data_IF_752075795709
#
_entry.id   IF_752075795709
#
_cell.length_a   1.000
_cell.length_b   1.000
_cell.length_c   1.000
_cell.angle_alpha   90.00
_cell.angle_beta   90.00
_cell.angle_gamma   90.00
#
_symmetry.space_group_name_H-M   'P 1'
#
loop_
_entity.id
_entity.type
_entity.pdbx_description
1 polymer ?
#
# COMPACT_ATOMS: atom_id res chain seq x y z
N UNK A 1 -36.01 9.11 -41.90
CA UNK A 1 -35.17 9.97 -41.02
C UNK A 1 -34.67 8.79 -40.39
N UNK A 2 -33.60 8.59 -40.72
CA UNK A 2 -32.39 8.03 -40.18
C UNK A 2 -31.95 8.37 -38.61
N UNK A 3 -32.24 8.22 -37.41
CA UNK A 3 -31.81 8.68 -36.32
C UNK A 3 -30.14 8.41 -36.01
N UNK A 4 -29.33 9.42 -35.88
CA UNK A 4 -28.04 8.78 -35.53
C UNK A 4 -27.78 8.56 -34.42
N UNK A 5 -27.53 6.89 -34.17
CA UNK A 5 -27.35 6.19 -33.41
C UNK A 5 -25.63 6.75 -32.75
N UNK A 6 -25.00 7.80 -31.70
CA UNK A 6 -23.62 7.96 -31.62
C UNK A 6 -23.87 8.57 -30.28
N UNK A 7 -23.75 7.84 -28.97
CA UNK A 7 -23.44 8.01 -27.63
C UNK A 7 -22.62 6.91 -27.17
N UNK A 8 -22.13 6.14 -27.71
CA UNK A 8 -20.91 5.17 -26.75
C UNK A 8 -19.61 5.35 -27.37
N UNK A 9 -19.18 5.70 -28.39
CA UNK A 9 -18.11 5.87 -29.31
C UNK A 9 -17.21 7.14 -28.41
N UNK A 10 -17.93 8.51 -28.19
CA UNK A 10 -17.50 9.54 -27.72
C UNK A 10 -17.26 9.32 -26.59
N UNK A 11 -17.96 9.31 -25.48
CA UNK A 11 -17.02 9.10 -24.01
C UNK A 11 -16.18 8.34 -23.70
N UNK A 12 -16.39 7.11 -24.49
CA UNK A 12 -14.94 6.46 -24.39
C UNK A 12 -13.74 6.61 -24.55
N UNK A 13 -13.73 7.38 -25.83
CA UNK A 13 -12.65 8.42 -26.72
C UNK A 13 -12.14 9.71 -25.63
N UNK A 14 -13.46 9.78 -24.64
CA UNK A 14 -12.97 11.64 -24.33
C UNK A 14 -12.20 10.56 -22.71
N UNK A 15 -12.74 9.32 -22.32
CA UNK A 15 -11.71 8.96 -20.98
C UNK A 15 -10.37 7.99 -21.90
N UNK A 16 -10.47 7.67 -22.60
CA UNK A 16 -9.10 7.45 -23.15
C UNK A 16 -7.67 8.43 -23.10
N UNK A 17 -8.30 9.61 -23.83
CA UNK A 17 -7.83 10.96 -23.80
C UNK A 17 -7.40 11.57 -23.28
N UNK A 18 -8.53 11.36 -21.74
CA UNK A 18 -8.03 11.77 -20.60
C UNK A 18 -7.00 11.31 -20.06
N UNK A 19 -6.73 10.08 -20.35
CA UNK A 19 -6.13 9.14 -19.47
C UNK A 19 -4.41 9.27 -20.05
N UNK A 20 -4.30 9.39 -21.78
CA UNK A 20 -3.13 9.70 -22.45
C UNK A 20 -2.87 11.14 -22.07
N UNK A 21 -3.66 12.38 -21.65
CA UNK A 21 -3.30 13.61 -21.52
C UNK A 21 -2.71 13.90 -20.02
N UNK A 22 -2.69 13.26 -18.69
CA UNK A 22 -2.46 12.83 -18.12
C UNK A 22 -1.32 11.64 -17.86
N UNK A 23 -0.94 11.66 -18.86
CA UNK A 23 0.35 10.31 -18.66
C UNK A 23 0.11 9.09 -18.15
N UNK A 24 -1.30 8.69 -17.69
CA UNK A 24 -1.60 7.10 -17.29
C UNK A 24 -1.46 6.24 -18.08
N UNK A 25 -1.65 6.80 -18.76
CA UNK A 25 -1.49 5.14 -20.41
C UNK A 25 0.19 4.85 -20.64
N UNK A 26 0.92 5.70 -20.17
CA UNK A 26 2.46 5.65 -20.69
C UNK A 26 2.93 4.77 -19.21
N UNK A 27 2.30 5.24 -18.24
CA UNK A 27 2.48 4.43 -16.71
C UNK A 27 2.27 3.40 -16.92
N UNK A 28 0.96 2.75 -17.23
CA UNK A 28 -0.10 1.68 -17.06
C UNK A 28 1.42 1.01 -17.88
N UNK A 29 1.75 1.23 -19.18
CA UNK A 29 2.55 0.85 -20.82
C UNK A 29 3.99 0.45 -19.67
N UNK A 30 4.12 1.11 -18.87
CA UNK A 30 5.76 1.01 -18.28
C UNK A 30 5.77 0.37 -17.43
N UNK A 31 4.23 -0.10 -16.68
CA UNK A 31 4.08 -0.96 -15.75
C UNK A 31 3.77 -2.30 -15.99
N UNK A 32 3.62 -2.91 -16.86
CA UNK A 32 2.94 -4.23 -17.84
C UNK A 32 4.40 -4.81 -17.92
N UNK A 33 5.38 -3.82 -17.92
CA UNK A 33 6.76 -5.13 -18.26
C UNK A 33 7.29 -5.40 -16.87
N UNK A 34 6.64 -5.33 -15.71
CA UNK A 34 7.30 -5.29 -13.99
C UNK A 34 6.11 -6.44 -13.11
N UNK A 35 5.27 -5.99 -14.40
CA UNK A 35 3.86 -6.92 -12.94
C UNK A 35 2.72 -7.41 -13.68
N UNK A 36 2.04 -8.63 -13.30
CA UNK A 36 0.60 -9.11 -13.91
C UNK A 36 0.00 -8.01 -13.94
N UNK A 37 -1.66 -8.29 -14.76
CA UNK A 37 -2.86 -7.45 -15.03
C UNK A 37 -3.56 -6.87 -13.88
N UNK A 38 -3.67 -8.08 -12.83
CA UNK A 38 -4.44 -7.76 -11.90
C UNK A 38 -3.15 -7.06 -10.77
N UNK A 39 -2.32 -7.33 -10.55
CA UNK A 39 -1.16 -6.32 -9.70
C UNK A 39 -1.30 -4.81 -10.03
N UNK A 40 -0.89 -4.52 -11.42
CA UNK A 40 -1.07 -3.14 -12.21
C UNK A 40 -1.75 -2.23 -11.81
N UNK A 41 -3.26 -2.65 -11.37
CA UNK A 41 -4.23 -1.60 -10.98
C UNK A 41 -4.06 -1.53 -9.99
N UNK A 42 -3.78 -2.07 -8.74
CA UNK A 42 -3.17 -1.85 -7.64
C UNK A 42 -2.29 -0.74 -6.70
N UNK A 43 -0.95 -1.60 -8.16
CA UNK A 43 0.42 -0.18 -8.37
C UNK A 43 0.46 0.85 -8.50
N UNK A 44 -0.17 0.75 -9.74
CA UNK A 44 -1.02 2.32 -10.24
C UNK A 44 -1.36 3.24 -9.20
N UNK A 45 -2.72 2.72 -8.98
CA UNK A 45 -2.93 3.38 -7.88
C UNK A 45 -2.49 3.62 -6.44
N UNK A 46 -1.47 2.86 -5.80
CA UNK A 46 -0.71 3.87 -4.77
C UNK A 46 0.16 4.47 -5.20
N UNK A 47 1.01 4.29 -6.32
CA UNK A 47 2.30 5.35 -6.58
C UNK A 47 1.58 6.67 -7.16
N UNK A 48 0.46 6.76 -8.13
CA UNK A 48 -0.59 7.89 -7.95
C UNK A 48 -1.04 8.70 -6.47
N UNK A 49 -1.40 7.54 -5.32
CA UNK A 49 -1.43 8.56 -4.14
C UNK A 49 -0.14 8.79 -3.42
N UNK A 50 1.09 7.79 -3.37
CA UNK A 50 2.11 8.73 -2.87
C UNK A 50 2.43 9.42 -3.56
N UNK A 51 2.35 9.84 -4.84
CA UNK A 51 2.96 10.81 -5.35
C UNK A 51 1.86 12.34 -5.61
N UNK A 52 0.71 12.00 -5.15
CA UNK A 52 -0.27 12.69 -3.99
C UNK A 52 -0.12 13.52 -2.98
N UNK A 53 0.57 12.03 -1.89
CA UNK A 53 1.19 12.84 -0.73
C UNK A 53 2.45 13.60 -0.43
N UNK A 54 3.47 13.05 -1.58
CA UNK A 54 4.41 13.93 -1.87
C UNK A 54 4.58 15.21 -2.14
N UNK A 55 3.65 15.82 -2.57
CA UNK A 55 2.91 17.44 -3.22
C UNK A 55 2.78 17.81 -1.99
N UNK A 56 3.46 18.68 -1.49
CA UNK A 56 3.08 19.47 -0.08
C UNK A 56 2.94 21.38 -0.51
N UNK A 57 2.65 22.03 0.09
CA UNK A 57 2.63 23.36 -0.23
C UNK A 57 3.43 24.41 -0.62
N UNK A 58 4.87 23.67 -0.34
CA UNK A 58 5.83 24.57 -0.84
C UNK A 58 6.43 24.05 -2.28
N UNK A 59 6.21 22.99 -2.80
CA UNK A 59 6.69 22.16 -3.82
C UNK A 59 5.29 23.15 -4.66
N UNK A 60 4.31 23.08 -4.41
CA UNK A 60 3.18 24.03 -4.95
C UNK A 60 3.09 25.10 -5.01
N UNK A 61 4.24 26.15 -4.25
CA UNK A 61 4.39 27.31 -4.37
C UNK A 61 5.57 27.48 -5.40
N UNK A 62 6.76 26.52 -5.25
CA UNK A 62 7.74 27.02 -5.98
C UNK A 62 7.11 26.50 -7.46
N UNK A 63 6.67 25.83 -7.94
CA UNK A 63 5.89 25.12 -9.26
C UNK A 63 4.96 26.51 -9.67
N UNK A 64 4.09 26.91 -9.08
CA UNK A 64 3.43 28.33 -9.33
C UNK A 64 3.99 29.40 -9.77
N UNK A 65 5.19 29.46 -8.34
CA UNK A 65 6.31 30.67 -8.99
C UNK A 65 7.40 30.72 -10.32
N UNK A 66 7.58 29.56 -10.55
CA UNK A 66 8.63 29.24 -12.06
C UNK A 66 7.09 29.39 -12.79
N UNK A 67 5.91 29.13 -12.82
CA UNK A 67 4.80 29.15 -13.95
C UNK A 67 4.52 30.63 -14.08
N UNK A 68 4.32 31.58 -13.30
CA UNK A 68 4.46 32.88 -13.11
C UNK A 68 5.86 33.72 -13.79
N UNK A 69 6.71 33.31 -13.38
CA UNK A 69 8.19 33.70 -14.13
C UNK A 69 8.46 32.97 -15.67
N UNK A 70 8.23 32.22 -16.13
CA UNK A 70 8.16 31.89 -17.28
C UNK A 70 9.32 30.67 -17.33
N UNK A 71 9.20 30.48 -16.05
CA UNK A 71 10.38 29.27 -16.29
C UNK A 71 9.87 27.99 -16.37
N UNK A 72 9.48 27.83 -17.33
CA UNK A 72 8.67 26.61 -17.90
C UNK A 72 10.41 25.38 -17.87
N UNK A 73 11.56 25.25 -18.22
CA UNK A 73 12.50 24.87 -18.35
C UNK A 73 13.01 23.88 -17.69
N UNK A 74 12.62 24.73 -16.03
CA UNK A 74 13.06 24.15 -14.82
C UNK A 74 12.28 23.46 -13.77
N UNK A 75 11.16 23.59 -14.60
CA UNK A 75 9.95 22.17 -13.66
C UNK A 75 10.09 21.24 -13.90
N UNK A 76 10.52 20.28 -14.76
CA UNK A 76 11.11 19.01 -14.76
C UNK A 76 12.40 18.81 -13.39
N UNK A 77 12.95 19.68 -13.19
CA UNK A 77 14.10 19.39 -11.96
C UNK A 77 13.82 19.66 -10.89
N UNK A 78 12.43 20.15 -10.89
CA UNK A 78 11.69 20.42 -9.57
C UNK A 78 10.73 18.80 -8.92
N UNK A 79 10.74 18.58 -10.13
CA UNK A 79 10.24 17.13 -9.44
C UNK A 79 11.09 15.85 -9.93
N UNK A 80 12.56 16.02 -9.72
CA UNK A 80 13.85 15.42 -9.53
C UNK A 80 13.57 15.77 -7.80
N UNK A 81 12.19 15.58 -7.21
CA UNK A 81 12.50 14.64 -6.16
C UNK A 81 13.03 13.52 -6.22
N UNK A 82 14.11 13.24 -5.64
CA UNK A 82 14.76 11.89 -4.77
C UNK A 82 13.47 11.28 -4.48
N UNK A 83 13.17 10.20 -4.91
CA UNK A 83 12.54 9.48 -4.53
C UNK A 83 13.75 8.87 -3.46
N UNK A 84 14.37 9.44 -2.24
CA UNK A 84 14.47 9.29 -0.83
C UNK A 84 13.43 8.01 -0.86
N UNK A 85 13.39 7.15 -1.21
CA UNK A 85 12.73 5.87 -0.38
C UNK A 85 12.23 6.74 1.06
N UNK A 86 10.99 7.08 1.03
CA UNK A 86 10.40 7.77 2.29
C UNK A 86 11.00 6.54 3.59
N UNK A 87 12.08 7.06 4.46
CA UNK A 87 13.28 5.88 4.85
C UNK A 87 12.29 4.99 5.13
N UNK A 88 12.70 3.56 4.91
CA UNK A 88 12.17 2.58 5.95
C UNK A 88 12.97 3.02 7.46
N UNK A 89 12.98 3.92 7.57
CA UNK A 89 13.16 4.43 9.04
C UNK A 89 11.91 4.69 9.98
N UNK A 90 12.37 4.11 11.22
CA UNK A 90 11.03 4.64 11.98
C UNK A 90 10.33 5.38 12.45
N UNK A 91 9.39 5.89 12.18
CA UNK A 91 8.98 7.08 12.43
C UNK A 91 9.29 8.10 13.64
N UNK A 92 9.70 9.39 13.35
CA UNK A 92 11.02 9.98 14.18
C UNK A 92 9.62 10.05 16.04
N UNK A 93 8.27 10.07 14.99
CA UNK A 93 7.48 10.36 16.78
C UNK A 93 7.22 9.30 17.30
N UNK A 94 7.79 7.96 17.19
CA UNK A 94 7.85 6.40 17.69
C UNK A 94 8.38 6.46 18.95
N UNK A 95 7.50 5.89 20.18
CA UNK A 95 6.40 4.88 20.00
C UNK A 95 5.35 6.11 20.18
N UNK A 96 4.82 7.70 20.29
CA UNK A 96 4.04 8.03 20.67
C UNK A 96 3.15 8.25 19.94
N UNK A 97 2.48 7.98 18.60
CA UNK A 97 1.95 8.04 17.28
C UNK A 97 1.17 6.83 17.14
N UNK A 98 2.52 5.93 17.15
CA UNK A 98 1.87 4.31 17.26
C UNK A 98 0.28 3.84 17.59
N UNK A 99 -0.19 3.08 17.24
CA UNK A 99 -1.38 2.78 17.21
C UNK A 99 -1.05 1.73 18.21
N UNK A 100 -1.94 1.28 19.74
CA UNK A 100 -1.44 0.58 20.55
C UNK A 100 -1.73 -0.88 20.00
N UNK A 101 -0.33 -1.92 20.29
CA UNK A 101 -1.17 -3.47 19.76
C UNK A 101 -2.19 -4.41 19.83
N UNK A 102 -3.01 -4.47 19.19
CA UNK A 102 -3.84 -5.69 19.84
C UNK A 102 -3.99 -6.33 20.55
N UNK A 103 -2.35 -7.03 20.21
CA UNK A 103 -2.21 -8.31 20.87
C UNK A 103 -1.10 -8.40 21.35
N UNK A 104 -0.79 -9.22 22.83
CA UNK A 104 -0.08 -9.25 23.36
C UNK A 104 0.51 -10.71 23.85
N UNK A 105 1.68 -10.47 24.42
CA UNK A 105 2.23 -11.69 24.51
C UNK A 105 1.95 -12.91 24.87
N UNK A 106 1.49 -13.85 24.44
CA UNK A 106 1.16 -15.33 24.94
C UNK A 106 -0.34 -15.46 24.39
N UNK A 107 -0.82 -14.12 23.36
CA UNK A 107 -2.27 -14.98 22.61
C UNK A 107 -1.58 -15.87 21.92
N UNK A 108 -3.23 -16.59 21.70
CA UNK A 108 -3.11 -17.04 20.95
C UNK A 108 -4.08 -16.77 19.26
N UNK A 109 -3.23 -16.84 18.64
CA UNK A 109 -3.90 -16.05 17.32
C UNK A 109 -3.47 -16.80 15.91
N UNK A 110 -4.69 -16.68 15.52
CA UNK A 110 -4.79 -17.22 13.81
C UNK A 110 -4.81 -16.33 12.88
N UNK A 111 -3.92 -16.92 11.51
CA UNK A 111 -4.47 -16.07 10.36
C UNK A 111 -5.74 -16.14 10.10
N UNK A 112 -6.23 -14.91 9.56
CA UNK A 112 -7.39 -14.93 9.21
C UNK A 112 -8.23 -15.52 7.80
N UNK A 113 -8.80 -16.32 8.14
CA UNK A 113 -9.84 -17.26 6.56
C UNK A 113 -9.77 -18.60 7.50
N UNK A 114 -10.46 -19.61 6.49
CA UNK A 114 -10.64 -21.04 7.20
C UNK A 114 -9.78 -21.63 6.72
N UNK A 115 -9.26 -22.58 7.87
CA UNK A 115 -8.39 -23.73 8.01
C UNK A 115 -6.52 -23.37 7.99
N UNK A 116 -6.47 -22.20 8.08
CA UNK A 116 -5.47 -21.50 8.10
C UNK A 116 -4.61 -21.75 9.73
N UNK A 117 -3.33 -21.29 9.79
CA UNK A 117 -2.36 -21.59 10.35
C UNK A 117 -1.95 -20.62 11.89
N UNK A 118 -2.50 -21.05 12.97
CA UNK A 118 -2.28 -20.85 14.58
C UNK A 118 -1.46 -21.07 15.26
N UNK A 119 -0.93 -20.29 16.41
CA UNK A 119 -0.38 -20.19 16.86
C UNK A 119 -0.57 -19.14 18.09
N UNK A 120 1.11 -18.68 18.88
CA UNK A 120 1.27 -17.99 20.40
C UNK A 120 1.99 -16.93 19.68
N UNK A 121 1.22 -15.65 20.09
CA UNK A 121 2.30 -14.86 20.05
C UNK A 121 3.58 -14.56 21.11
N UNK A 122 5.03 -14.90 20.55
CA UNK A 122 6.14 -14.73 21.61
C UNK A 122 6.65 -13.57 21.32
N UNK A 123 6.48 -12.94 19.73
CA UNK A 123 7.35 -11.53 19.80
C UNK A 123 6.74 -10.18 18.80
N UNK A 124 6.52 -8.96 19.35
CA UNK A 124 6.48 -8.40 17.60
C UNK A 124 7.15 -7.19 18.05
N UNK A 125 6.90 -6.51 16.79
CA UNK A 125 7.84 -5.12 16.31
C UNK A 125 6.97 -4.28 15.51
N UNK A 126 7.25 -3.07 15.74
CA UNK A 126 6.75 -2.28 14.81
C UNK A 126 8.01 -2.27 13.29
N UNK A 127 7.09 -2.62 12.15
CA UNK A 127 7.56 -2.37 10.69
C UNK A 127 6.91 -1.73 9.95
N UNK A 128 7.59 -1.58 8.50
CA UNK A 128 6.69 -0.70 7.53
C UNK A 128 6.23 -2.01 6.66
N UNK A 129 4.91 -1.90 6.54
CA UNK A 129 3.95 -2.80 6.09
C UNK A 129 4.11 -2.50 4.62
N UNK A 130 4.38 -2.94 3.59
CA UNK A 130 4.70 -2.31 2.15
C UNK A 130 2.99 -2.53 1.30
N UNK A 131 2.20 -3.39 2.11
CA UNK A 131 0.88 -3.71 1.05
C UNK A 131 -0.41 -2.51 1.70
N UNK A 132 0.46 -2.23 3.06
CA UNK A 132 -0.48 -1.10 3.50
C UNK A 132 0.08 0.27 3.07
N UNK A 133 1.26 0.28 2.50
CA UNK A 133 2.62 1.47 2.73
C UNK A 133 2.35 2.08 3.91
N UNK A 134 2.20 1.78 5.03
CA UNK A 134 2.14 1.98 6.37
C UNK A 134 3.03 1.14 7.32
N UNK A 135 3.89 1.77 8.31
CA UNK A 135 4.40 1.26 9.57
C UNK A 135 2.94 0.40 10.65
N UNK A 136 2.93 -0.52 10.97
CA UNK A 136 1.82 -1.38 11.49
C UNK A 136 2.89 -2.42 12.60
N UNK A 137 1.89 -2.63 13.17
CA UNK A 137 2.61 -4.21 14.20
C UNK A 137 2.65 -5.53 13.58
N UNK A 138 3.79 -5.83 13.16
CA UNK A 138 4.34 -7.61 13.22
C UNK A 138 4.52 -8.41 14.11
N UNK A 139 3.38 -9.32 14.29
CA UNK A 139 3.80 -10.50 15.36
C UNK A 139 4.62 -11.43 14.91
N UNK A 140 5.53 -12.13 15.89
CA UNK A 140 5.87 -13.55 15.89
C UNK A 140 5.28 -14.65 16.16
N UNK A 141 4.97 -15.36 15.52
CA UNK A 141 3.86 -16.69 15.95
C UNK A 141 4.50 -18.12 16.15
N UNK A 142 4.66 -18.04 17.44
CA UNK A 142 5.22 -19.82 17.42
C UNK A 142 3.66 -20.76 17.04
N UNK A 143 4.14 -21.35 15.54
CA UNK A 143 3.21 -22.36 15.38
C UNK A 143 2.65 -23.45 16.50
N UNK A 144 1.54 -23.63 16.53
CA UNK A 144 0.66 -24.91 17.44
C UNK A 144 1.53 -26.32 16.21
N UNK A 145 1.34 -26.92 17.29
CA UNK A 145 2.08 -28.40 16.50
C UNK A 145 1.01 -29.19 16.03
N UNK A 146 -0.35 -28.60 15.85
CA UNK A 146 -1.31 -29.21 14.92
C UNK A 146 -2.04 -27.92 13.61
N UNK A 147 -1.24 -27.49 13.85
CA UNK A 147 -1.07 -25.95 12.60
C UNK A 147 -0.64 -26.48 10.85
N UNK A 148 -1.52 -26.52 10.17
CA UNK A 148 -1.28 -27.04 8.74
C UNK A 148 0.57 -26.90 8.21
N UNK A 149 0.98 -25.54 8.49
CA UNK A 149 2.25 -25.24 8.51
C UNK A 149 3.52 -26.27 9.16
N UNK A 150 2.96 -26.43 10.51
CA UNK A 150 3.88 -26.72 11.74
C UNK A 150 4.78 -28.01 11.52
N UNK A 151 4.57 -28.78 10.31
CA UNK A 151 5.17 -29.39 10.24
C UNK A 151 6.50 -29.44 9.63
N UNK A 152 6.60 -28.32 8.78
CA UNK A 152 8.00 -27.66 8.10
C UNK A 152 8.64 -25.95 8.58
N UNK A 153 7.67 -25.64 9.74
CA UNK A 153 7.92 -24.33 10.01
C UNK A 153 7.31 -24.14 11.66
N UNK A 154 8.90 -23.54 12.51
CA UNK A 154 8.37 -23.83 13.77
C UNK A 154 7.74 -22.22 14.37
N UNK A 155 7.66 -21.21 13.61
CA UNK A 155 7.28 -19.61 14.25
C UNK A 155 7.35 -19.22 12.55
N UNK A 156 6.25 -18.42 12.25
CA UNK A 156 6.14 -17.33 11.01
C UNK A 156 5.97 -15.53 11.47
N UNK A 157 5.56 -15.15 11.20
CA UNK A 157 5.41 -13.66 10.76
C UNK A 157 4.36 -13.39 10.51
N UNK A 158 2.98 -12.52 10.88
CA UNK A 158 2.21 -12.03 10.42
C UNK A 158 1.86 -10.46 10.56
N UNK A 159 1.20 -9.80 10.06
CA UNK A 159 1.03 -8.49 10.12
C UNK A 159 -0.72 -8.48 11.14
N UNK A 160 -0.62 -6.67 12.08
CA UNK A 160 -1.65 -7.38 13.06
C UNK A 160 -2.95 -7.57 12.00
N UNK A 161 -3.08 -6.91 11.05
CA UNK A 161 -4.51 -7.12 10.11
C UNK A 161 -4.83 -8.38 10.00
N UNK A 162 -3.79 -9.12 9.62
CA UNK A 162 -3.99 -10.62 9.25
C UNK A 162 -4.27 -11.88 10.05
N UNK A 163 -4.38 -11.12 11.35
CA UNK A 163 -4.62 -12.09 12.60
C UNK A 163 -5.70 -11.41 13.63
N UNK A 164 -6.67 -12.31 13.92
CA UNK A 164 -7.43 -12.27 14.74
C UNK A 164 -7.01 -13.58 15.99
N UNK A 165 -7.84 -13.31 17.13
CA UNK A 165 -7.90 -14.25 18.56
C UNK A 165 -8.71 -15.10 18.19
N UNK A 166 -7.60 -16.57 18.23
CA UNK A 166 -8.07 -17.68 18.49
C UNK A 166 -9.42 -17.61 19.85
N UNK A 167 -10.27 -17.40 19.49
CA UNK A 167 -11.60 -17.82 20.64
C UNK A 167 -10.76 -18.73 21.54
N UNK A 168 -10.47 -18.33 23.17
CA UNK A 168 -10.31 -19.93 24.04
C UNK A 168 -12.09 -20.55 24.41
N UNK A 169 -12.31 -21.42 24.24
CA UNK A 169 -13.15 -22.41 24.58
C UNK A 169 -13.55 -21.54 25.96
N UNK A 170 -15.45 -21.37 25.68
CA UNK A 170 -15.46 -20.82 27.06
C UNK A 170 -15.33 -22.25 28.10
N UNK A 171 -14.63 -21.75 28.80
CA UNK A 171 -14.73 -23.28 30.12
C UNK A 171 -15.95 -23.29 30.55
N UNK A 172 -16.52 -23.91 30.57
CA UNK A 172 -17.73 -24.64 31.02
C UNK A 172 -17.47 -24.84 32.40
#
# INVERSE_FOLDING_TARGET
MLRPVCHKTDEYRDYQQALDDFGIAELLAKLSDYCELQEQESLVAVLISQLTQSIDAQLIANYLSAINNNQQNSLPRLITQHFSPSSVDLPEDFPNTAKTPRFLYGDKLRWIGSDTDWGTAIGRFYSFAPHLCSWTWCYLIWLSKDSPSAAWISADIAWEEDLEALDAEPML
#
